data_IF_722879700504
#
_entry.id   IF_722879700504
#
_cell.length_a   1.000
_cell.length_b   1.000
_cell.length_c   1.000
_cell.angle_alpha   90.00
_cell.angle_beta   90.00
_cell.angle_gamma   90.00
#
_symmetry.space_group_name_H-M   'P 1'
#
loop_
_entity.id
_entity.type
_entity.pdbx_description
1 polymer ?
#
# COMPACT_ATOMS: atom_id res chain seq x y z
N UNK A 1 3.71 48.52 -18.93
CA UNK A 1 4.19 47.00 -17.74
C UNK A 1 2.76 46.29 -18.67
N UNK A 2 3.32 45.39 -19.29
CA UNK A 2 1.96 44.55 -19.65
C UNK A 2 1.40 43.63 -18.60
N UNK A 3 0.31 43.79 -18.57
CA UNK A 3 -1.12 42.45 -17.45
C UNK A 3 -0.53 41.09 -17.77
N UNK A 4 -0.13 40.32 -16.71
CA UNK A 4 -0.39 38.88 -16.77
C UNK A 4 -1.17 38.33 -16.57
N UNK A 5 -2.47 38.01 -16.49
CA UNK A 5 -3.89 37.25 -15.55
C UNK A 5 -3.33 35.81 -16.13
N UNK A 6 -2.79 35.53 -14.62
CA UNK A 6 -2.73 34.32 -14.26
C UNK A 6 -4.13 33.49 -13.99
N UNK A 7 -4.45 32.79 -15.19
CA UNK A 7 -6.15 32.15 -14.95
C UNK A 7 -6.03 31.06 -13.57
N UNK A 8 -7.21 31.30 -12.92
CA UNK A 8 -7.14 30.31 -12.04
C UNK A 8 -7.71 29.33 -12.83
N UNK A 9 -7.13 27.83 -12.95
CA UNK A 9 -7.27 26.72 -13.62
C UNK A 9 -8.22 25.84 -12.23
N UNK A 10 -9.40 26.17 -12.21
CA UNK A 10 -10.62 25.70 -11.64
C UNK A 10 -11.21 24.46 -12.37
N UNK A 11 -10.39 23.35 -12.76
CA UNK A 11 -10.95 22.50 -12.86
C UNK A 11 -10.26 21.15 -12.08
N UNK A 12 -11.79 20.95 -11.65
CA UNK A 12 -12.12 20.59 -10.33
C UNK A 12 -11.67 18.78 -10.63
N UNK A 13 -10.36 18.59 -9.88
CA UNK A 13 -9.99 17.00 -10.45
C UNK A 13 -10.87 15.50 -9.87
N UNK A 14 -10.96 14.63 -10.13
CA UNK A 14 -11.28 13.68 -9.57
C UNK A 14 -11.05 13.77 -7.82
N UNK A 15 -12.01 12.94 -6.91
CA UNK A 15 -11.08 13.39 -5.57
C UNK A 15 -9.91 12.07 -5.06
N UNK A 16 -9.95 11.44 -6.21
CA UNK A 16 -8.89 10.26 -5.82
C UNK A 16 -7.46 11.14 -6.51
N UNK A 17 -7.32 11.92 -7.02
CA UNK A 17 -5.98 12.53 -7.43
C UNK A 17 -5.57 13.63 -6.37
N UNK A 18 -4.70 13.28 -5.76
CA UNK A 18 -3.90 13.85 -4.34
C UNK A 18 -2.61 14.71 -5.20
N UNK A 19 -1.92 15.66 -4.49
CA UNK A 19 -0.74 16.44 -4.40
C UNK A 19 0.60 15.87 -4.15
N UNK A 20 -0.05 14.32 -3.03
CA UNK A 20 1.13 13.81 -2.84
C UNK A 20 1.07 12.60 -3.69
N UNK A 21 2.18 11.94 -4.06
CA UNK A 21 2.20 10.68 -4.90
C UNK A 21 3.45 9.79 -3.83
N UNK A 22 2.75 8.56 -3.76
CA UNK A 22 3.79 7.43 -3.61
C UNK A 22 4.36 6.61 -4.79
N UNK A 23 5.46 6.79 -3.94
CA UNK A 23 6.61 5.99 -5.03
C UNK A 23 7.17 4.38 -4.54
N UNK A 24 7.16 3.84 -5.97
CA UNK A 24 7.37 2.41 -5.35
C UNK A 24 8.42 1.57 -6.37
N UNK A 25 9.27 0.86 -5.87
CA UNK A 25 10.17 0.41 -6.78
C UNK A 25 11.33 1.41 -6.80
N UNK A 26 11.95 2.42 -6.07
CA UNK A 26 13.04 3.16 -6.40
C UNK A 26 14.13 2.61 -5.81
N UNK A 27 15.42 2.83 -6.79
CA UNK A 27 16.22 2.26 -6.39
C UNK A 27 17.12 2.67 -4.81
N UNK A 28 18.04 1.57 -4.44
CA UNK A 28 18.15 1.75 -2.89
C UNK A 28 19.83 2.92 -2.99
N UNK A 29 19.99 3.20 -4.08
CA UNK A 29 21.10 4.30 -4.24
C UNK A 29 20.71 5.45 -4.13
N UNK A 30 19.18 6.13 -4.47
CA UNK A 30 18.83 6.86 -5.21
C UNK A 30 18.99 8.28 -4.36
N UNK A 31 19.37 9.76 -4.66
CA UNK A 31 19.92 10.56 -3.50
C UNK A 31 18.54 11.64 -3.66
N UNK A 32 18.23 12.05 -2.53
CA UNK A 32 17.44 13.34 -2.50
C UNK A 32 17.91 14.17 -3.83
N UNK A 33 18.43 14.25 -4.63
CA UNK A 33 19.23 15.46 -5.25
C UNK A 33 18.46 14.78 -6.98
N UNK A 34 18.37 13.70 -7.36
CA UNK A 34 18.29 12.93 -8.27
C UNK A 34 16.89 13.02 -8.06
N UNK A 35 15.69 12.79 -7.08
CA UNK A 35 14.45 12.66 -6.82
C UNK A 35 14.27 14.43 -7.31
N UNK A 36 14.54 15.80 -6.71
CA UNK A 36 14.44 16.86 -7.42
C UNK A 36 14.90 17.01 -8.49
N UNK A 37 15.41 16.71 -9.01
CA UNK A 37 16.06 16.32 -10.91
C UNK A 37 15.11 15.84 -11.81
N UNK A 38 14.47 14.75 -11.46
CA UNK A 38 13.37 13.76 -12.06
C UNK A 38 12.37 14.86 -11.87
N UNK A 39 11.64 14.66 -10.70
CA UNK A 39 10.14 15.33 -10.20
C UNK A 39 9.88 16.78 -10.36
N UNK A 40 11.12 17.19 -9.86
CA UNK A 40 11.29 18.98 -10.46
C UNK A 40 10.54 19.51 -11.48
N UNK A 41 11.07 18.75 -13.14
CA UNK A 41 10.64 18.66 -14.49
C UNK A 41 9.18 19.05 -14.31
N UNK A 42 8.71 18.72 -13.24
CA UNK A 42 6.90 18.48 -13.67
C UNK A 42 6.56 19.70 -12.92
N UNK A 43 7.09 20.18 -11.69
CA UNK A 43 6.69 21.20 -11.18
C UNK A 43 7.19 21.48 -10.22
N UNK A 44 6.74 22.66 -9.19
CA UNK A 44 7.59 23.26 -7.61
C UNK A 44 6.97 21.87 -6.64
N UNK A 45 8.26 21.49 -6.16
CA UNK A 45 7.77 20.28 -5.08
C UNK A 45 8.71 20.89 -3.54
N UNK A 46 7.08 20.66 -3.05
CA UNK A 46 7.16 20.99 -1.74
C UNK A 46 8.01 20.23 -0.45
N UNK A 47 7.53 18.89 -0.74
CA UNK A 47 8.94 18.14 -0.24
C UNK A 47 8.74 16.93 -0.47
N UNK A 48 9.75 16.18 -0.53
CA UNK A 48 10.41 14.56 -1.00
C UNK A 48 10.80 14.42 0.80
N UNK A 49 9.88 12.83 1.03
CA UNK A 49 10.31 12.16 2.00
C UNK A 49 10.87 10.60 1.22
N UNK A 50 12.16 10.33 1.70
CA UNK A 50 12.46 8.77 1.41
C UNK A 50 11.86 7.73 2.56
N UNK A 51 11.53 6.32 2.00
CA UNK A 51 11.78 5.58 3.63
C UNK A 51 12.86 5.00 3.52
N UNK A 52 13.40 5.52 4.81
CA UNK A 52 15.10 5.14 5.34
C UNK A 52 14.76 3.57 6.39
N UNK A 53 13.74 2.84 6.32
CA UNK A 53 13.55 1.82 7.41
C UNK A 53 13.19 0.62 6.40
N UNK A 54 14.44 -0.63 6.80
CA UNK A 54 14.14 -1.66 6.43
C UNK A 54 12.74 -2.21 5.42
N UNK A 55 11.71 -1.70 6.01
CA UNK A 55 10.25 -2.27 5.29
C UNK A 55 9.67 -0.82 4.06
N UNK A 56 10.39 0.29 4.45
CA UNK A 56 10.12 1.34 3.50
C UNK A 56 10.86 1.23 2.49
N UNK A 57 12.21 0.72 2.34
CA UNK A 57 13.46 1.40 1.85
C UNK A 57 12.84 0.54 -0.11
N UNK A 58 13.14 1.91 -1.07
CA UNK A 58 12.79 1.66 -2.12
C UNK A 58 11.17 2.02 -2.66
N UNK A 59 10.74 2.95 -1.35
CA UNK A 59 9.53 3.61 -1.61
C UNK A 59 9.78 5.53 -1.21
N UNK A 60 9.39 6.28 -1.71
CA UNK A 60 9.38 7.41 -1.32
C UNK A 60 7.76 8.29 -1.53
N UNK A 61 7.73 9.66 -0.92
CA UNK A 61 6.88 10.01 -0.99
C UNK A 61 7.23 11.65 -1.50
N UNK A 62 6.78 11.91 -2.43
CA UNK A 62 6.64 13.34 -3.09
C UNK A 62 5.39 14.42 -3.32
N UNK A 63 5.57 15.57 -2.40
CA UNK A 63 4.42 16.18 -2.35
C UNK A 63 5.03 17.67 -2.91
N UNK A 64 3.57 17.77 -4.10
CA UNK A 64 3.79 18.83 -5.16
C UNK A 64 3.00 20.27 -4.22
N UNK A 65 3.58 21.33 -5.23
CA UNK A 65 2.86 22.38 -4.64
C UNK A 65 1.07 22.37 -5.05
N UNK A 66 1.42 22.35 -6.76
CA UNK A 66 -0.01 21.67 -7.17
C UNK A 66 -0.27 20.77 -7.65
N UNK A 67 -2.17 20.32 -7.78
CA UNK A 67 -2.07 18.77 -7.80
C UNK A 67 -1.91 18.82 -9.57
N UNK A 68 -2.45 19.39 -10.51
CA UNK A 68 -2.03 19.48 -11.85
C UNK A 68 -0.63 18.67 -11.70
N UNK A 69 0.53 19.48 -11.07
CA UNK A 69 1.90 19.41 -11.57
C UNK A 69 1.86 17.99 -11.20
N UNK A 70 1.03 17.60 -9.85
CA UNK A 70 1.73 16.18 -9.25
C UNK A 70 0.63 14.74 -10.68
N UNK A 71 -0.45 14.99 -10.87
CA UNK A 71 -0.75 14.37 -12.35
C UNK A 71 0.03 14.21 -13.37
N UNK A 72 0.33 15.79 -14.01
CA UNK A 72 1.45 15.57 -14.85
C UNK A 72 2.49 14.59 -14.72
N UNK A 73 3.26 14.38 -13.50
CA UNK A 73 4.33 13.91 -13.36
C UNK A 73 3.99 12.44 -13.08
N UNK A 74 2.31 12.14 -12.39
CA UNK A 74 2.29 10.86 -11.93
C UNK A 74 1.95 9.90 -13.80
N UNK A 75 1.17 10.48 -14.55
CA UNK A 75 1.08 9.89 -16.16
C UNK A 75 2.63 9.69 -16.36
N UNK A 76 3.28 10.59 -16.74
CA UNK A 76 4.87 10.55 -17.38
C UNK A 76 5.55 9.67 -16.96
N UNK A 77 5.92 10.04 -15.28
CA UNK A 77 6.69 9.01 -14.70
C UNK A 77 6.67 7.53 -13.91
N UNK A 78 5.38 7.16 -14.12
CA UNK A 78 5.09 5.81 -14.42
C UNK A 78 5.43 5.04 -15.12
N UNK A 79 6.41 3.98 -14.63
CA UNK A 79 6.64 3.24 -16.04
C UNK A 79 8.57 3.48 -16.11
N UNK A 80 8.82 4.83 -15.62
CA UNK A 80 10.13 5.43 -15.78
C UNK A 80 11.19 4.59 -15.57
N UNK A 81 12.01 4.51 -16.43
CA UNK A 81 13.56 3.79 -15.66
C UNK A 81 14.60 4.29 -15.56
N UNK A 82 15.05 3.70 -14.00
CA UNK A 82 15.84 4.87 -13.13
C UNK A 82 16.88 3.39 -12.92
N UNK A 83 18.27 3.55 -13.21
CA UNK A 83 18.71 2.32 -12.72
C UNK A 83 18.52 1.03 -12.93
N UNK A 84 17.84 0.77 -14.31
CA UNK A 84 17.17 -0.08 -14.39
C UNK A 84 16.12 -1.13 -13.66
N UNK A 85 15.47 -0.35 -13.20
CA UNK A 85 14.11 0.09 -12.17
C UNK A 85 13.08 0.37 -12.35
N UNK A 86 11.88 0.30 -13.28
CA UNK A 86 11.05 0.47 -13.44
C UNK A 86 9.91 1.57 -12.53
N UNK A 87 10.02 2.69 -12.05
CA UNK A 87 9.53 3.35 -11.47
C UNK A 87 7.91 2.97 -11.52
N UNK A 88 7.11 2.91 -10.35
CA UNK A 88 5.46 2.67 -10.11
C UNK A 88 5.61 4.18 -8.89
N UNK A 89 4.97 4.89 -10.02
CA UNK A 89 3.96 6.53 -9.44
C UNK A 89 2.57 5.64 -9.22
N UNK A 90 1.85 6.29 -8.11
CA UNK A 90 0.71 6.41 -7.52
C UNK A 90 0.25 7.34 -6.70
N UNK A 91 -0.96 8.01 -6.85
CA UNK A 91 -1.48 9.08 -5.80
C UNK A 91 -1.47 8.28 -4.61
N UNK A 92 -1.44 9.66 -3.49
CA UNK A 92 -1.64 8.71 -2.26
C UNK A 92 -2.98 8.77 -1.67
N UNK A 93 -3.63 7.74 -1.47
CA UNK A 93 -5.00 7.29 -0.86
C UNK A 93 -4.64 7.07 0.90
N UNK A 94 -5.14 8.52 1.28
CA UNK A 94 -5.18 8.44 2.81
C UNK A 94 -5.92 7.30 3.43
N UNK A 95 -7.27 7.50 2.54
CA UNK A 95 -7.56 6.05 3.98
C UNK A 95 -7.33 5.06 4.04
N UNK A 96 -6.38 4.39 2.70
CA UNK A 96 -5.69 2.99 2.59
C UNK A 96 -4.48 3.76 3.65
N UNK A 97 -3.78 4.31 3.67
CA UNK A 97 -2.88 4.41 4.32
C UNK A 97 -3.16 4.48 5.94
N UNK A 98 -4.05 5.14 6.87
CA UNK A 98 -4.62 4.50 7.31
C UNK A 98 -5.02 3.08 8.03
N UNK A 99 -5.25 2.68 6.85
CA UNK A 99 -5.69 0.99 7.22
C UNK A 99 -4.69 0.23 8.00
N UNK A 100 -3.36 0.63 6.71
CA UNK A 100 -2.10 -0.23 7.14
C UNK A 100 -1.61 0.43 8.63
N UNK A 101 -1.00 1.38 9.11
CA UNK A 101 -1.54 1.82 10.55
C UNK A 101 -2.03 1.48 11.56
N UNK A 102 -3.44 1.34 10.93
CA UNK A 102 -4.23 0.42 12.21
C UNK A 102 -4.28 -0.93 12.05
N UNK A 103 -4.17 -1.57 11.50
CA UNK A 103 -3.82 -3.38 11.00
C UNK A 103 -2.26 -3.78 11.69
N UNK A 104 -1.45 -2.87 12.37
CA UNK A 104 -0.11 -2.96 13.07
C UNK A 104 -0.31 -2.43 13.99
N UNK A 105 -1.15 -1.48 14.65
CA UNK A 105 -1.11 -1.44 15.93
C UNK A 105 -2.32 -2.24 16.05
N UNK A 106 -3.48 -2.70 15.45
CA UNK A 106 -4.34 -4.12 15.40
C UNK A 106 -3.50 -5.39 15.82
N UNK A 107 -2.62 -5.63 15.30
CA UNK A 107 -1.84 -6.83 15.32
C UNK A 107 -1.20 -6.66 16.69
N UNK A 108 -0.31 -5.78 16.93
CA UNK A 108 0.02 -5.92 18.76
C UNK A 108 -0.63 -5.99 19.81
N UNK A 109 -2.04 -5.03 19.29
CA UNK A 109 -3.22 -5.40 20.41
C UNK A 109 -3.70 -6.62 20.50
N UNK A 110 -3.93 -7.02 19.07
CA UNK A 110 -4.62 -8.71 19.39
C UNK A 110 -3.54 -9.52 19.85
N UNK A 111 -2.72 -9.48 19.81
CA UNK A 111 -1.22 -9.96 20.28
C UNK A 111 -0.57 -9.93 21.90
N UNK A 112 -1.39 -8.77 22.42
CA UNK A 112 -1.28 -8.42 23.98
C UNK A 112 -2.40 -9.13 24.53
N UNK A 113 -3.88 -8.70 23.55
CA UNK A 113 -4.93 -9.19 24.53
C UNK A 113 -4.88 -10.81 24.70
N UNK A 114 -4.42 -11.46 23.11
CA UNK A 114 -4.10 -12.78 23.26
C UNK A 114 -3.25 -13.32 24.20
N UNK A 115 -2.20 -12.91 24.43
CA UNK A 115 -1.35 -13.13 25.68
C UNK A 115 -1.59 -13.04 27.19
N UNK A 116 -2.39 -11.76 27.29
CA UNK A 116 -3.16 -11.69 28.48
C UNK A 116 -4.45 -12.26 28.41
N UNK A 117 -5.15 -12.73 27.64
CA UNK A 117 -6.21 -13.64 27.88
C UNK A 117 -5.51 -15.20 27.76
N UNK A 118 -4.45 -15.05 27.25
CA UNK A 118 -4.41 -17.12 27.51
C UNK A 118 -4.44 -17.85 26.43
N UNK A 119 -4.97 -17.10 25.42
CA UNK A 119 -5.83 -17.55 23.67
C UNK A 119 -4.58 -18.81 22.71
N UNK A 120 -3.57 -18.70 23.66
CA UNK A 120 -2.88 -19.72 22.69
C UNK A 120 -2.49 -20.79 23.52
N UNK A 121 -3.60 -22.11 23.15
CA UNK A 121 -3.94 -23.21 23.39
C UNK A 121 -4.43 -24.02 22.51
N UNK A 122 -3.86 -25.17 21.79
CA UNK A 122 -4.39 -25.99 20.63
C UNK A 122 -5.67 -26.45 21.16
N UNK A 123 -6.71 -25.37 20.02
CA UNK A 123 -8.19 -25.78 19.88
C UNK A 123 -8.61 -27.67 20.05
N UNK A 124 -7.25 -28.31 20.04
CA UNK A 124 -8.07 -29.85 19.66
C UNK A 124 -8.22 -30.18 21.16
N UNK A 125 -7.08 -30.16 22.15
CA UNK A 125 -7.22 -30.32 23.77
C UNK A 125 -8.48 -30.11 24.25
N UNK A 126 -9.01 -29.03 23.97
CA UNK A 126 -10.28 -28.10 24.70
C UNK A 126 -11.07 -29.29 24.32
N UNK A 127 -11.57 -29.47 22.80
CA UNK A 127 -12.59 -30.09 22.46
C UNK A 127 -12.88 -31.74 23.03
N UNK A 128 -11.08 -32.30 23.73
CA UNK A 128 -11.55 -34.02 24.12
C UNK A 128 -11.67 -33.91 25.79
N UNK A 129 -11.72 -32.18 25.94
CA UNK A 129 -11.84 -32.05 27.62
C UNK A 129 -13.54 -31.97 27.60
N UNK A 130 -14.15 -31.50 26.50
CA UNK A 130 -15.12 -31.10 26.20
C UNK A 130 -16.60 -32.14 25.68
N UNK A 131 -15.76 -33.38 25.85
CA UNK A 131 -16.47 -34.33 25.97
C UNK A 131 -17.49 -34.40 23.59
N UNK A 132 -17.69 -33.39 23.58
CA UNK A 132 -18.02 -32.98 22.20
C UNK A 132 -17.46 -34.59 20.88
N UNK A 133 -17.90 -35.61 20.57
CA UNK A 133 -17.39 -36.70 19.94
C UNK A 133 -18.06 -36.41 18.29
N UNK A 134 -16.74 -36.04 17.63
CA UNK A 134 -17.00 -36.24 16.24
C UNK A 134 -16.74 -37.52 15.54
N UNK A 135 -17.75 -38.08 15.16
CA UNK A 135 -17.71 -39.73 14.59
C UNK A 135 -16.73 -39.88 13.38
N UNK A 136 -15.87 -40.92 13.12
CA UNK A 136 -15.06 -41.00 12.22
C UNK A 136 -15.73 -41.31 11.09
N UNK A 137 -15.78 -40.62 10.00
CA UNK A 137 -16.37 -40.57 8.31
C UNK A 137 -15.47 -42.00 7.37
N UNK A 138 -16.01 -42.97 7.99
CA UNK A 138 -15.73 -44.21 6.99
C UNK A 138 -16.18 -44.31 5.19
N UNK A 139 -15.02 -44.03 4.54
CA UNK A 139 -15.40 -44.03 3.17
C UNK A 139 -16.21 -45.05 2.70
N UNK A 140 -17.35 -44.69 2.44
CA UNK A 140 -18.64 -45.45 1.89
C UNK A 140 -17.69 -46.55 0.98
N UNK A 141 -17.72 -48.03 0.56
CA UNK A 141 -17.57 -48.50 -0.66
C UNK A 141 -18.65 -48.40 -1.75
N UNK A 142 -18.39 -48.29 -2.98
CA UNK A 142 -19.45 -48.00 -4.19
C UNK A 142 -19.99 -49.91 -4.39
N UNK A 143 -21.30 -49.87 -4.42
CA UNK A 143 -22.12 -50.54 -5.58
C UNK A 143 -21.97 -50.49 -6.42
N UNK A 144 -21.88 -51.22 -7.48
CA UNK A 144 -22.07 -50.88 -9.08
C UNK A 144 -23.50 -50.94 -9.42
N UNK A 145 -23.46 -50.53 -10.52
CA UNK A 145 -25.18 -49.90 -11.15
C UNK A 145 -25.60 -50.85 -11.90
N UNK A 146 -26.54 -51.73 -11.86
CA UNK A 146 -27.18 -52.65 -12.99
C UNK A 146 -27.61 -52.02 -14.10
N UNK A 147 -26.63 -52.66 -15.55
CA UNK A 147 -27.72 -52.56 -16.62
C UNK A 147 -27.25 -53.68 -17.41
N UNK A 148 -28.78 -54.72 -17.42
CA UNK A 148 -29.09 -55.04 -18.72
C UNK A 148 -29.65 -56.33 -18.06
#
# INVERSE_FOLDING_TARGET
MAMAARGGRGGKLPPEVNRILFIKNLPYKITAEEMYDIFGKFGAIRQIRIGNTPESRGTAFVVYEDVFDAKNACDHLSGFNVSNRYLVVLYYQATKAWKRMDTDKARVKLEEVKDRYGLGGDIEKEKEKMGIYTPKHTPGVSTPRHKH
#
